data_IF_496306633320
#
_entry.id   IF_496306633320
#
_cell.length_a   1.000
_cell.length_b   1.000
_cell.length_c   1.000
_cell.angle_alpha   90.00
_cell.angle_beta   90.00
_cell.angle_gamma   90.00
#
_symmetry.space_group_name_H-M   'P 1'
#
loop_
_entity.id
_entity.type
_entity.pdbx_description
1 polymer ?
#
# COMPACT_ATOMS: atom_id res chain seq x y z
N UNK A 1 11.18 11.56 -3.42
CA UNK A 1 10.40 10.28 -4.27
C UNK A 1 9.97 10.93 -5.42
N UNK A 2 9.75 10.23 -6.47
CA UNK A 2 8.67 10.66 -7.47
C UNK A 2 7.46 10.69 -6.94
N UNK A 3 6.54 12.13 -7.96
CA UNK A 3 5.27 11.92 -7.36
C UNK A 3 4.49 10.81 -8.30
N UNK A 4 3.62 10.26 -8.01
CA UNK A 4 2.53 9.15 -8.34
C UNK A 4 2.08 10.01 -9.78
N UNK A 5 2.47 9.42 -10.94
CA UNK A 5 1.37 10.16 -12.20
C UNK A 5 0.25 9.35 -12.29
N UNK A 6 -0.85 10.88 -12.87
CA UNK A 6 -2.12 10.28 -13.03
C UNK A 6 -2.33 8.73 -13.91
N UNK A 7 -1.34 8.21 -14.88
CA UNK A 7 -1.26 6.99 -15.29
C UNK A 7 -0.93 5.88 -14.38
N UNK A 8 -0.36 6.51 -13.09
CA UNK A 8 -0.51 5.30 -12.18
C UNK A 8 -1.10 5.10 -10.94
N UNK A 9 -2.42 6.02 -11.35
CA UNK A 9 -3.57 6.19 -10.64
C UNK A 9 -4.70 5.42 -10.95
N UNK A 10 -4.55 5.96 -12.49
CA UNK A 10 -5.72 5.04 -13.15
C UNK A 10 -5.39 3.70 -13.31
N UNK A 11 -4.23 3.19 -13.17
CA UNK A 11 -3.69 1.60 -13.28
C UNK A 11 -4.33 1.14 -11.67
N UNK A 12 -4.16 1.93 -11.01
CA UNK A 12 -4.34 1.14 -9.61
C UNK A 12 -5.86 0.88 -9.40
N UNK A 13 -6.70 1.89 -10.13
CA UNK A 13 -8.21 2.13 -9.65
C UNK A 13 -8.48 1.60 -10.92
N UNK A 14 -8.19 0.87 -11.73
CA UNK A 14 -8.86 -0.10 -12.50
C UNK A 14 -8.74 -1.13 -12.07
N UNK A 15 -7.37 -2.02 -11.37
CA UNK A 15 -7.24 -3.06 -10.78
C UNK A 15 -8.41 -2.56 -9.30
N UNK A 16 -8.72 -2.18 -9.00
CA UNK A 16 -9.63 -2.12 -7.55
C UNK A 16 -11.15 -2.32 -8.44
N UNK A 17 -11.42 -1.66 -8.96
CA UNK A 17 -12.68 -1.68 -10.26
C UNK A 17 -12.40 -3.44 -10.86
N UNK A 18 -11.53 -3.77 -10.96
CA UNK A 18 -11.51 -5.40 -11.58
C UNK A 18 -11.74 -6.37 -10.34
N UNK A 19 -11.48 -6.16 -8.78
CA UNK A 19 -11.46 -7.02 -7.89
C UNK A 19 -12.53 -6.63 -7.17
N UNK A 20 -13.14 -5.65 -7.32
CA UNK A 20 -14.37 -5.48 -6.17
C UNK A 20 -15.81 -6.21 -6.37
N UNK A 21 -15.55 -6.90 -7.46
CA UNK A 21 -16.73 -7.92 -7.75
C UNK A 21 -15.88 -9.71 -7.49
N UNK A 22 -14.71 -9.36 -8.02
CA UNK A 22 -13.77 -11.06 -8.13
C UNK A 22 -13.34 -11.34 -7.03
N UNK A 23 -12.92 -10.51 -5.67
CA UNK A 23 -12.14 -10.55 -4.70
C UNK A 23 -11.47 -9.74 -3.52
N UNK A 24 -10.69 -10.18 -2.86
CA UNK A 24 -10.24 -9.46 -1.95
C UNK A 24 -8.75 -9.31 -2.82
N UNK A 25 -8.40 -7.94 -1.66
CA UNK A 25 -7.30 -7.24 -2.56
C UNK A 25 -6.49 -6.71 -1.16
N UNK A 26 -5.03 -7.30 -1.18
CA UNK A 26 -3.87 -7.02 -0.14
C UNK A 26 -3.17 -6.02 -0.05
N UNK A 27 -3.08 -4.37 0.33
CA UNK A 27 -2.24 -4.04 0.11
C UNK A 27 -1.34 -3.51 1.32
N UNK A 28 -0.53 -2.94 1.17
CA UNK A 28 0.92 -3.46 2.20
C UNK A 28 1.54 -1.79 1.54
N UNK A 29 1.54 -0.75 2.38
CA UNK A 29 2.09 0.32 2.26
C UNK A 29 2.72 0.76 3.97
N UNK A 30 4.07 1.86 3.62
CA UNK A 30 4.64 2.66 4.82
C UNK A 30 3.69 3.91 5.33
N UNK A 31 2.68 4.22 4.46
CA UNK A 31 1.96 5.17 4.99
C UNK A 31 0.54 4.64 5.16
N UNK A 32 0.10 5.64 6.53
CA UNK A 32 -1.05 5.57 6.85
C UNK A 32 -1.93 5.69 5.93
N UNK A 33 -3.54 5.48 5.59
CA UNK A 33 -4.31 5.51 5.14
C UNK A 33 -4.68 6.81 4.71
N UNK A 34 -5.02 7.87 5.97
CA UNK A 34 -5.30 8.84 6.01
C UNK A 34 -4.11 9.93 5.75
N UNK A 35 -3.17 9.53 4.78
CA UNK A 35 -2.19 10.06 4.23
C UNK A 35 -1.87 9.92 2.68
N UNK A 36 -2.96 9.06 2.14
CA UNK A 36 -2.95 8.51 0.91
C UNK A 36 -2.94 9.79 -0.06
N UNK A 37 -4.46 10.30 0.30
CA UNK A 37 -4.96 11.58 -0.48
C UNK A 37 -3.90 12.63 -0.93
N UNK A 38 -2.64 12.54 0.12
CA UNK A 38 -2.20 13.89 -0.12
C UNK A 38 -0.69 13.47 -0.91
N UNK A 39 -0.51 12.04 -1.34
CA UNK A 39 0.48 11.38 -1.74
C UNK A 39 0.10 11.48 -4.01
N UNK A 40 -1.44 11.77 -3.89
CA UNK A 40 -1.97 11.58 -5.55
C UNK A 40 -1.71 13.10 -5.77
N UNK A 41 -1.42 12.70 -7.39
CA UNK A 41 -1.13 14.58 -7.80
C UNK A 41 -2.48 15.08 -8.18
N UNK A 42 -3.70 14.10 -8.30
CA UNK A 42 -5.29 14.51 -8.47
C UNK A 42 -5.89 14.17 -7.27
N UNK A 43 -6.46 15.26 -7.04
CA UNK A 43 -7.22 14.75 -5.82
C UNK A 43 -8.93 14.53 -6.36
N UNK A 44 -9.46 13.98 -7.36
CA UNK A 44 -11.05 13.50 -7.45
C UNK A 44 -10.09 12.02 -7.64
N UNK A 45 -9.23 11.90 -8.52
CA UNK A 45 -9.05 9.87 -8.64
C UNK A 45 -8.26 9.55 -7.08
N UNK A 46 -7.74 10.43 -6.33
CA UNK A 46 -7.47 10.10 -4.63
C UNK A 46 -9.11 10.12 -3.99
N UNK A 47 -9.76 10.90 -4.26
CA UNK A 47 -10.99 10.67 -2.79
C UNK A 47 -11.63 9.65 -3.72
N UNK A 48 -12.05 8.81 -4.97
CA UNK A 48 -12.31 7.73 -5.17
C UNK A 48 -12.02 6.70 -5.14
N UNK A 49 -10.18 6.46 -5.18
CA UNK A 49 -10.00 5.38 -4.74
C UNK A 49 -9.47 4.98 -2.92
N UNK A 50 -9.75 6.40 -2.15
CA UNK A 50 -9.87 6.47 -1.04
C UNK A 50 -11.25 5.92 -0.28
N UNK A 51 -12.09 6.11 -0.60
CA UNK A 51 -13.46 5.78 -0.69
C UNK A 51 -14.19 4.55 -0.65
N UNK A 52 -13.23 3.90 -1.71
CA UNK A 52 -13.55 2.79 -2.37
C UNK A 52 -12.41 1.75 -1.27
N UNK A 53 -11.56 2.00 -0.91
CA UNK A 53 -10.65 1.53 0.01
C UNK A 53 -10.50 1.25 1.25
N UNK A 54 -10.67 2.21 1.76
CA UNK A 54 -10.69 2.73 3.53
C UNK A 54 -11.96 2.47 3.92
N UNK A 55 -13.06 2.43 3.29
CA UNK A 55 -14.47 2.15 4.48
C UNK A 55 -14.27 0.61 5.00
N UNK A 56 -13.86 -0.07 3.95
CA UNK A 56 -14.18 -1.73 3.82
C UNK A 56 -12.44 -2.29 4.44
N UNK A 57 -11.52 -1.55 4.15
CA UNK A 57 -10.31 -2.39 4.97
C UNK A 57 -10.33 -2.56 6.09
N UNK A 58 -9.76 -3.85 6.27
CA UNK A 58 -8.93 -4.35 7.59
C UNK A 58 -7.52 -3.64 8.06
N UNK A 59 -7.75 -2.70 8.54
CA UNK A 59 -6.13 -2.07 8.92
C UNK A 59 -5.41 -2.67 9.77
N UNK A 60 -4.49 -3.03 8.90
CA UNK A 60 -3.01 -3.91 10.24
C UNK A 60 -1.79 -2.83 9.96
N UNK A 61 -1.74 -1.87 11.37
CA UNK A 61 -0.92 -1.55 11.58
C UNK A 61 0.52 -2.28 12.20
N UNK A 62 1.38 -2.42 11.29
CA UNK A 62 2.91 -3.14 11.79
C UNK A 62 3.61 -2.26 12.87
N UNK A 63 4.23 -2.66 13.28
CA UNK A 63 5.22 -2.03 14.49
C UNK A 63 6.20 -2.86 14.39
N UNK A 64 7.39 -2.30 14.68
CA UNK A 64 8.54 -2.74 14.87
C UNK A 64 9.57 -2.52 14.50
N UNK A 65 10.74 -3.03 14.45
CA UNK A 65 12.69 -2.96 13.60
C UNK A 65 12.35 -3.89 12.54
N UNK A 66 12.75 -3.24 11.34
CA UNK A 66 13.16 -4.00 10.38
C UNK A 66 13.53 -5.21 10.13
N UNK A 67 13.06 -6.47 9.50
CA UNK A 67 13.40 -7.49 9.94
C UNK A 67 15.19 -8.09 8.87
N UNK A 68 14.94 -6.84 7.72
CA UNK A 68 16.39 -7.16 6.73
C UNK A 68 17.53 -7.43 7.55
N UNK A 69 17.71 -6.58 8.74
CA UNK A 69 18.84 -6.89 9.29
C UNK A 69 19.34 -8.42 10.22
N UNK A 70 17.83 -8.81 10.39
CA UNK A 70 17.69 -9.81 11.76
C UNK A 70 17.99 -11.60 10.22
N UNK A 71 17.61 -11.13 9.14
CA UNK A 71 18.23 -12.50 8.45
C UNK A 71 19.50 -12.45 7.89
N UNK A 72 20.41 -11.26 7.86
CA UNK A 72 21.44 -11.23 7.68
C UNK A 72 22.47 -11.90 9.22
N UNK A 73 21.98 -11.64 10.59
CA UNK A 73 22.82 -12.33 11.39
C UNK A 73 22.54 -13.83 11.77
N UNK A 74 20.90 -13.76 11.67
CA UNK A 74 20.45 -15.50 11.58
C UNK A 74 21.59 -16.39 10.51
N UNK A 75 22.15 -16.40 9.17
CA UNK A 75 22.73 -16.65 8.10
C UNK A 75 24.25 -16.65 8.58
N UNK A 76 24.40 -15.27 9.57
CA UNK A 76 26.01 -15.39 10.05
C UNK A 76 26.37 -16.42 11.44
N UNK A 77 25.05 -16.59 11.71
CA UNK A 77 25.23 -17.73 13.14
C UNK A 77 25.13 -19.22 12.73
N UNK A 78 24.49 -19.14 11.40
CA UNK A 78 24.01 -20.91 10.83
C UNK A 78 25.36 -20.98 10.01
N UNK A 79 26.02 -20.13 9.48
CA UNK A 79 27.72 -20.36 9.53
C UNK A 79 29.14 -20.61 9.95
N UNK A 80 28.22 -20.57 11.29
CA UNK A 80 29.76 -20.91 12.51
C UNK A 80 28.68 -22.22 13.19
#
# INVERSE_FOLDING_TARGET
MQPVTQDQLCDLMDLIEERDQLGPVIITTQYPPDKWHSLFDDPTIADAICDRLIPIAIKLNLKGKSLRGKKSQIEKKRLL
#
